data_IF_368288544675
#
_entry.id   IF_368288544675
#
_cell.length_a   1.000
_cell.length_b   1.000
_cell.length_c   1.000
_cell.angle_alpha   90.00
_cell.angle_beta   90.00
_cell.angle_gamma   90.00
#
_symmetry.space_group_name_H-M   'P 1'
#
loop_
_entity.id
_entity.type
_entity.pdbx_description
1 polymer ?
#
# COMPACT_ATOMS: atom_id res chain seq x y z
N UNK A 1 -14.28 -23.08 6.88
CA UNK A 1 -14.44 -21.55 5.74
C UNK A 1 -16.25 -21.76 5.88
N UNK A 2 -16.84 -20.43 6.69
CA UNK A 2 -17.67 -20.31 6.46
C UNK A 2 -18.35 -19.74 4.83
N UNK A 3 -19.46 -19.25 4.54
CA UNK A 3 -19.86 -18.54 3.95
C UNK A 3 -19.31 -16.90 4.16
N UNK A 4 -19.46 -16.66 5.28
CA UNK A 4 -19.08 -15.10 5.47
C UNK A 4 -17.21 -15.31 4.98
N UNK A 5 -16.44 -16.15 5.62
CA UNK A 5 -14.73 -16.14 5.39
C UNK A 5 -14.56 -16.11 3.78
N UNK A 6 -15.20 -16.77 2.87
CA UNK A 6 -15.33 -16.59 1.38
C UNK A 6 -15.72 -15.10 0.90
N UNK A 7 -16.54 -14.42 1.47
CA UNK A 7 -16.83 -12.79 1.43
C UNK A 7 -15.85 -12.04 1.51
N UNK A 8 -15.39 -12.46 2.67
CA UNK A 8 -14.44 -11.63 3.36
C UNK A 8 -12.57 -11.60 1.68
N UNK A 9 -12.67 -12.83 1.78
CA UNK A 9 -11.78 -13.04 1.27
C UNK A 9 -11.55 -12.10 -0.20
N UNK A 10 -12.81 -12.71 -1.18
CA UNK A 10 -12.67 -12.38 -2.33
C UNK A 10 -13.07 -10.14 -2.36
N UNK A 11 -13.77 -9.71 -1.22
CA UNK A 11 -13.96 -8.28 -1.10
C UNK A 11 -13.03 -7.78 -0.97
N UNK A 12 -11.74 -8.23 0.05
CA UNK A 12 -10.22 -7.86 0.52
C UNK A 12 -9.62 -7.90 -1.16
N UNK A 13 -9.71 -9.29 -1.67
CA UNK A 13 -9.06 -9.08 -3.30
C UNK A 13 -9.32 -8.14 -3.75
N UNK A 14 -10.72 -7.70 -4.34
CA UNK A 14 -10.79 -6.87 -5.12
C UNK A 14 -10.84 -5.29 -4.14
N UNK A 15 -10.66 -5.18 -3.17
CA UNK A 15 -10.40 -3.86 -2.51
C UNK A 15 -8.58 -3.49 -2.82
N UNK A 16 -7.72 -4.72 -2.36
CA UNK A 16 -6.62 -4.64 -2.71
C UNK A 16 -6.15 -4.30 -4.42
N UNK A 17 -6.72 -5.04 -5.46
CA UNK A 17 -6.70 -4.38 -6.75
C UNK A 17 -7.04 -3.25 -7.27
N UNK A 18 -8.03 -2.70 -6.93
CA UNK A 18 -8.79 -1.57 -7.03
C UNK A 18 -7.42 -0.42 -6.18
N UNK A 19 -7.12 -0.60 -5.08
CA UNK A 19 -6.22 0.22 -4.43
C UNK A 19 -5.36 -0.04 -5.02
N UNK A 20 -4.56 -0.90 -5.62
CA UNK A 20 -3.42 -1.17 -6.39
C UNK A 20 -3.45 -0.27 -7.53
N UNK A 21 -4.51 0.35 -8.36
CA UNK A 21 -4.46 0.40 -9.19
C UNK A 21 -4.77 2.16 -8.67
N UNK A 22 -5.33 2.70 -8.05
CA UNK A 22 -5.42 3.80 -7.82
C UNK A 22 -4.16 4.43 -6.86
N UNK A 23 -3.43 3.84 -5.89
CA UNK A 23 -1.97 4.15 -5.75
C UNK A 23 -1.15 4.09 -6.76
N UNK A 24 -1.06 3.36 -7.28
CA UNK A 24 0.28 2.90 -8.84
C UNK A 24 -0.01 4.97 -9.94
N UNK A 25 -1.87 5.10 -9.93
CA UNK A 25 -1.60 6.35 -10.63
C UNK A 25 -1.63 7.86 -9.77
N UNK A 26 -1.50 7.39 -8.97
CA UNK A 26 -1.40 8.56 -7.80
C UNK A 26 -0.31 8.73 -7.58
N UNK A 27 0.53 8.15 -7.59
CA UNK A 27 2.21 7.87 -7.50
C UNK A 27 2.84 8.51 -8.78
N UNK A 28 2.26 8.05 -9.97
CA UNK A 28 2.82 8.81 -11.34
C UNK A 28 2.38 9.89 -11.22
N UNK A 29 1.32 10.58 -10.98
CA UNK A 29 0.73 12.08 -10.94
C UNK A 29 1.90 12.75 -9.96
N UNK A 30 2.18 12.23 -8.69
CA UNK A 30 2.67 12.68 -7.74
C UNK A 30 4.75 12.83 -8.04
N UNK A 31 4.85 11.69 -9.16
CA UNK A 31 6.22 11.86 -9.54
C UNK A 31 5.92 12.92 -10.78
N UNK A 32 5.13 13.12 -11.52
CA UNK A 32 4.83 14.14 -12.16
C UNK A 32 4.99 15.66 -11.84
N UNK A 33 4.59 15.63 -10.72
CA UNK A 33 4.83 17.10 -9.93
C UNK A 33 5.95 17.44 -9.29
N UNK A 34 6.53 16.09 -9.02
CA UNK A 34 7.94 16.11 -8.45
C UNK A 34 9.22 16.34 -9.72
N UNK A 35 8.28 16.34 -11.07
CA UNK A 35 9.63 16.31 -12.04
C UNK A 35 10.54 14.88 -11.50
N UNK A 36 10.48 14.23 -11.63
CA UNK A 36 10.98 12.61 -11.27
C UNK A 36 10.46 12.14 -12.11
N UNK A 37 11.78 11.28 -12.60
CA UNK A 37 12.08 10.28 -13.99
C UNK A 37 10.94 8.94 -13.39
N UNK A 38 10.37 8.10 -14.90
CA UNK A 38 9.32 7.11 -14.36
C UNK A 38 10.26 5.95 -13.43
N UNK A 39 11.38 6.34 -14.07
CA UNK A 39 11.92 4.91 -13.07
C UNK A 39 12.12 5.47 -11.85
N UNK A 40 12.46 7.01 -11.60
CA UNK A 40 12.75 7.34 -9.99
C UNK A 40 11.01 7.27 -9.50
N UNK A 41 10.05 7.47 -9.73
CA UNK A 41 8.83 8.10 -9.49
C UNK A 41 8.35 6.01 -9.16
N UNK A 42 8.73 5.05 -9.74
CA UNK A 42 8.59 3.29 -9.69
C UNK A 42 9.25 3.24 -8.36
N UNK A 43 10.83 3.52 -8.67
CA UNK A 43 11.46 2.91 -7.80
C UNK A 43 11.81 3.42 -5.64
N UNK A 44 11.20 4.68 -6.08
CA UNK A 44 11.44 5.38 -4.89
C UNK A 44 10.13 5.75 -4.41
N UNK A 45 9.01 5.81 -4.93
CA UNK A 45 7.58 6.71 -4.49
C UNK A 45 6.94 5.28 -4.61
N UNK A 46 7.06 4.34 -5.25
CA UNK A 46 6.28 3.18 -5.29
C UNK A 46 6.91 2.06 -4.14
N UNK A 47 7.98 1.93 -3.90
CA UNK A 47 8.78 1.24 -3.24
C UNK A 47 8.52 1.39 -1.56
N UNK A 48 8.39 2.76 -1.67
CA UNK A 48 7.88 3.57 -0.36
C UNK A 48 6.41 2.64 0.09
N UNK A 49 5.55 3.17 -0.88
CA UNK A 49 4.51 3.39 -0.31
C UNK A 49 4.32 1.34 0.12
N UNK A 50 4.98 0.60 -0.24
CA UNK A 50 4.68 -0.68 -0.59
C UNK A 50 5.27 -1.07 1.04
N UNK A 51 6.25 -0.55 1.09
CA UNK A 51 6.89 -1.23 2.38
C UNK A 51 6.90 -0.10 3.68
N UNK A 52 5.95 0.71 3.56
CA UNK A 52 5.35 1.86 4.33
C UNK A 52 4.27 1.00 5.34
N UNK A 53 3.76 0.35 5.38
CA UNK A 53 2.90 -1.16 5.90
C UNK A 53 3.44 -1.89 6.95
N UNK A 54 4.52 -2.55 6.20
CA UNK A 54 5.44 -3.68 6.66
C UNK A 54 6.52 -2.34 8.17
N UNK A 55 6.82 -1.19 7.58
CA UNK A 55 7.53 -0.97 8.93
C UNK A 55 6.76 0.02 10.26
N UNK A 56 5.51 0.00 9.18
CA UNK A 56 4.64 1.07 10.56
C UNK A 56 4.42 -0.17 11.45
N UNK A 57 4.18 -1.55 11.13
CA UNK A 57 3.19 -2.85 11.63
C UNK A 57 4.18 -3.41 13.32
N UNK A 58 5.36 -2.90 13.59
CA UNK A 58 6.79 -3.55 14.07
C UNK A 58 7.00 -1.91 14.74
N UNK A 59 6.79 -0.49 14.28
CA UNK A 59 7.03 0.83 14.92
C UNK A 59 5.79 0.73 16.23
N UNK A 60 4.52 0.67 15.57
CA UNK A 60 3.35 0.39 16.14
C UNK A 60 3.57 -0.41 17.43
N UNK A 61 4.06 -1.71 17.17
CA UNK A 61 4.01 -2.70 18.24
C UNK A 61 5.59 -2.40 19.20
N UNK A 62 6.35 -1.68 18.66
CA UNK A 62 7.18 -1.50 19.83
C UNK A 62 7.06 -0.12 20.70
N UNK A 63 6.18 0.93 20.09
CA UNK A 63 5.70 2.13 20.47
C UNK A 63 4.41 2.19 21.53
N UNK A 64 3.31 1.47 21.07
CA UNK A 64 1.80 1.63 21.50
C UNK A 64 1.39 0.11 22.05
N UNK A 65 2.24 -1.11 21.39
CA UNK A 65 1.92 -2.36 22.45
C UNK A 65 2.27 -1.74 23.75
N UNK A 66 1.20 -1.74 24.71
CA UNK A 66 1.83 -1.75 26.12
C UNK A 66 1.26 -2.96 27.13
N UNK A 67 2.47 -4.10 27.15
CA UNK A 67 2.49 -5.05 28.34
C UNK A 67 3.21 -4.16 29.30
#
# INVERSE_FOLDING_TARGET
>A
MTGLDVVYIVGAFVLILVGAEWFTNGVEWLGRKLNMTEGATGSILAAFGTATPETLIPVIAILFTNT
#
